data_IF_419052720319
#
_entry.id   IF_419052720319
#
_cell.length_a   1.000
_cell.length_b   1.000
_cell.length_c   1.000
_cell.angle_alpha   90.00
_cell.angle_beta   90.00
_cell.angle_gamma   90.00
#
_symmetry.space_group_name_H-M   'P 1'
#
loop_
_entity.id
_entity.type
_entity.pdbx_description
1 polymer ?
#
# COMPACT_ATOMS: atom_id res chain seq x y z
N UNK A 1 -4.47 14.82 -22.74
CA UNK A 1 -4.14 14.26 -22.23
C UNK A 1 -4.81 12.59 -21.76
N UNK A 2 -5.86 12.16 -22.12
CA UNK A 2 -6.80 11.22 -21.78
C UNK A 2 -6.50 10.40 -22.87
N UNK A 3 -6.99 11.01 -24.42
CA UNK A 3 -7.38 10.84 -25.49
C UNK A 3 -5.97 9.86 -26.13
N UNK A 4 -4.74 10.40 -25.63
CA UNK A 4 -3.51 9.51 -25.71
C UNK A 4 -3.18 8.47 -24.53
N UNK A 5 -3.75 8.73 -23.53
CA UNK A 5 -3.64 7.59 -22.72
C UNK A 5 -4.34 6.37 -23.04
N UNK A 6 -5.64 6.74 -23.23
CA UNK A 6 -6.54 5.36 -23.97
C UNK A 6 -5.77 4.81 -25.69
N UNK A 7 -5.48 5.49 -26.13
CA UNK A 7 -4.38 4.95 -27.45
C UNK A 7 -3.26 4.36 -27.14
N UNK A 8 -2.60 4.79 -26.07
CA UNK A 8 -1.08 4.26 -25.68
C UNK A 8 -1.84 2.94 -24.81
N UNK A 9 -2.67 2.39 -24.02
CA UNK A 9 -3.38 0.98 -23.78
C UNK A 9 -4.33 0.30 -24.34
N UNK A 10 -4.76 0.91 -25.87
CA UNK A 10 -4.93 0.31 -27.23
C UNK A 10 -3.75 -0.53 -27.54
N UNK A 11 -2.75 0.59 -27.41
CA UNK A 11 -1.68 -0.45 -28.62
C UNK A 11 -0.85 -1.08 -27.45
N UNK A 12 -0.97 -1.51 -26.31
CA UNK A 12 -0.65 -2.28 -25.52
C UNK A 12 -1.55 -3.29 -25.08
N UNK A 13 -2.87 -3.29 -25.74
CA UNK A 13 -3.78 -4.06 -26.10
C UNK A 13 -3.48 -5.23 -26.48
N UNK A 14 -3.50 -4.43 -27.92
CA UNK A 14 -2.43 -5.20 -29.25
C UNK A 14 -1.76 -6.29 -29.24
N UNK A 15 -0.47 -5.47 -28.51
CA UNK A 15 0.82 -6.04 -27.66
C UNK A 15 0.23 -7.10 -27.21
N UNK A 16 -0.19 -6.93 -26.35
CA UNK A 16 -0.98 -8.83 -25.68
C UNK A 16 -1.75 -9.48 -26.12
N UNK A 17 -2.34 -8.82 -27.12
CA UNK A 17 -3.26 -10.12 -27.93
C UNK A 17 -2.32 -10.83 -28.67
N UNK A 18 -1.84 -9.63 -29.16
CA UNK A 18 -0.13 -10.64 -30.24
C UNK A 18 0.39 -11.98 -29.65
N UNK A 19 0.83 -11.55 -28.55
CA UNK A 19 1.63 -12.34 -27.67
C UNK A 19 1.01 -13.21 -27.00
N UNK A 20 -0.90 -13.69 -27.21
CA UNK A 20 -1.74 -14.66 -26.68
C UNK A 20 -2.04 -14.07 -24.97
N UNK A 21 -1.68 -13.11 -24.34
CA UNK A 21 -1.89 -12.77 -23.13
C UNK A 21 -3.41 -12.66 -23.07
N UNK A 22 -4.12 -12.82 -21.62
CA UNK A 22 -5.02 -12.29 -21.39
C UNK A 22 -4.84 -10.95 -20.26
N UNK A 23 -5.85 -10.14 -20.27
CA UNK A 23 -5.43 -8.95 -19.05
C UNK A 23 -7.02 -9.15 -18.40
N UNK A 24 -6.73 -8.57 -16.73
CA UNK A 24 -7.78 -8.97 -16.46
C UNK A 24 -8.46 -7.81 -15.84
N UNK A 25 -8.76 -6.60 -16.65
CA UNK A 25 -9.31 -5.64 -16.03
C UNK A 25 -9.57 -5.22 -15.04
N UNK A 26 -10.58 -5.70 -14.53
CA UNK A 26 -10.65 -5.87 -12.48
C UNK A 26 -9.44 -5.62 -11.95
N UNK A 27 -7.92 -6.34 -12.52
CA UNK A 27 -6.99 -6.07 -11.55
C UNK A 27 -6.51 -4.46 -11.69
N UNK A 28 -6.99 -4.10 -12.91
CA UNK A 28 -6.18 -2.83 -13.21
C UNK A 28 -6.69 -1.29 -12.52
N UNK A 29 -5.90 -1.34 -12.05
CA UNK A 29 -6.34 0.03 -11.03
C UNK A 29 -5.84 1.57 -11.20
N UNK A 30 -5.98 2.91 -11.40
CA UNK A 30 -6.03 3.69 -11.95
C UNK A 30 -5.15 4.81 -11.10
N UNK A 31 -4.53 5.31 -10.87
CA UNK A 31 -3.73 6.80 -10.01
C UNK A 31 -2.91 7.57 -10.19
N UNK A 32 -3.45 8.54 -10.10
CA UNK A 32 -2.60 9.83 -10.10
C UNK A 32 -1.73 10.35 -9.31
N UNK A 33 -0.21 10.51 -9.54
CA UNK A 33 0.63 11.37 -8.95
C UNK A 33 0.84 12.43 -8.98
N UNK A 34 0.54 13.46 -8.13
CA UNK A 34 0.48 14.63 -8.36
C UNK A 34 0.45 15.66 -6.77
N UNK A 35 1.27 16.58 -7.14
CA UNK A 35 1.42 17.78 -6.06
C UNK A 35 0.44 18.80 -6.09
N UNK A 36 -0.42 18.77 -7.44
CA UNK A 36 -0.87 20.13 -7.59
C UNK A 36 -2.67 19.24 -6.76
N UNK A 37 -2.84 20.26 -5.79
CA UNK A 37 -3.74 19.85 -5.07
C UNK A 37 -5.40 20.07 -5.79
N UNK A 38 -5.44 21.04 -7.03
CA UNK A 38 -6.64 20.93 -7.15
C UNK A 38 -7.26 19.83 -8.08
N UNK A 39 -6.15 19.26 -7.90
CA UNK A 39 -6.46 17.98 -9.68
C UNK A 39 -6.53 16.32 -8.20
N UNK A 40 -6.28 16.84 -7.25
CA UNK A 40 -6.78 15.61 -5.86
C UNK A 40 -8.05 14.63 -6.41
N UNK A 41 -9.17 15.40 -6.86
CA UNK A 41 -10.48 15.22 -6.86
C UNK A 41 -10.70 14.62 -8.63
N UNK A 42 -9.38 15.42 -9.50
CA UNK A 42 -9.79 14.56 -10.39
C UNK A 42 -9.87 13.04 -10.97
N UNK A 43 -10.77 12.37 -11.25
CA UNK A 43 -10.91 11.50 -11.64
C UNK A 43 -10.99 10.93 -13.65
N UNK A 44 -10.03 10.64 -14.17
CA UNK A 44 -9.35 10.46 -15.51
C UNK A 44 -10.15 8.96 -15.83
N UNK A 45 -11.46 8.92 -17.33
CA UNK A 45 -11.94 8.32 -17.93
C UNK A 45 -10.89 7.59 -18.38
N UNK A 46 -10.73 5.97 -18.32
CA UNK A 46 -9.65 5.12 -18.99
C UNK A 46 -10.47 3.88 -19.17
N UNK A 47 -10.08 3.40 -20.64
CA UNK A 47 -10.67 2.13 -20.82
C UNK A 47 -9.82 1.04 -21.06
N UNK A 48 -10.07 0.14 -20.66
CA UNK A 48 -9.14 -1.19 -20.71
C UNK A 48 -9.92 -2.55 -21.58
N UNK A 49 -10.07 -3.26 -22.50
CA UNK A 49 -10.41 -4.04 -22.87
C UNK A 49 -11.88 -3.71 -22.96
N UNK A 50 -12.21 -2.75 -23.64
CA UNK A 50 -13.68 -2.33 -22.97
C UNK A 50 -14.43 -2.11 -21.94
N UNK A 51 -13.87 -2.49 -20.90
CA UNK A 51 -14.21 -1.84 -19.26
C UNK A 51 -13.58 -0.33 -18.84
N UNK A 52 -14.06 -0.03 -18.06
CA UNK A 52 -13.83 1.39 -17.65
C UNK A 52 -12.84 1.07 -16.12
N UNK A 53 -11.93 1.75 -16.21
CA UNK A 53 -10.65 1.29 -14.86
C UNK A 53 -11.18 2.23 -14.20
N UNK A 54 -11.45 1.31 -12.64
CA UNK A 54 -11.55 1.89 -11.61
C UNK A 54 -10.47 3.07 -11.33
N UNK A 55 -11.00 4.18 -10.55
CA UNK A 55 -10.35 4.81 -10.17
C UNK A 55 -9.76 4.73 -8.57
N UNK A 56 -8.61 4.73 -8.23
CA UNK A 56 -8.58 4.78 -6.68
C UNK A 56 -7.52 5.75 -6.58
N UNK A 57 -8.04 6.72 -5.26
CA UNK A 57 -6.86 7.33 -4.97
C UNK A 57 -5.10 6.63 -4.31
N UNK A 58 -6.03 5.71 -3.53
CA UNK A 58 -4.32 4.68 -2.46
C UNK A 58 -4.39 3.09 -2.78
N UNK A 59 -4.08 3.33 -4.72
CA UNK A 59 -3.84 1.90 -4.62
C UNK A 59 -2.91 1.13 -4.13
N UNK A 60 -3.09 -0.12 -3.71
CA UNK A 60 -2.54 -1.10 -3.13
C UNK A 60 -1.76 -2.33 -4.32
N UNK A 61 -0.22 -2.15 -4.18
CA UNK A 61 0.37 -2.95 -4.94
C UNK A 61 1.50 -3.72 -4.19
N UNK A 62 1.06 -4.69 -4.61
CA UNK A 62 2.48 -5.85 -3.72
C UNK A 62 2.61 -5.41 -1.89
N UNK A 63 0.87 -5.43 -1.66
CA UNK A 63 0.76 -4.75 0.02
C UNK A 63 1.32 -3.32 0.58
N UNK A 64 2.11 -3.15 -0.45
CA UNK A 64 2.20 -1.44 -0.35
C UNK A 64 1.47 -0.57 -0.80
N UNK A 65 0.58 0.33 0.15
CA UNK A 65 -0.07 1.18 -0.24
C UNK A 65 0.29 2.70 -1.25
N UNK A 66 0.02 3.14 -2.14
CA UNK A 66 0.57 4.40 -2.84
C UNK A 66 -0.47 5.43 -2.01
N UNK A 67 0.62 6.69 -2.22
CA UNK A 67 -0.35 7.67 -2.12
C UNK A 67 -0.17 8.92 -3.07
N UNK A 68 -0.96 9.77 -3.54
CA UNK A 68 -0.63 10.59 -4.35
C UNK A 68 0.87 11.70 -4.83
N UNK A 69 0.96 12.13 -3.54
CA UNK A 69 2.36 12.45 -3.11
C UNK A 69 3.51 11.91 -2.89
N UNK A 70 3.42 10.38 -2.93
CA UNK A 70 4.32 9.26 -2.74
C UNK A 70 4.94 9.70 -1.13
N UNK A 71 4.23 10.10 -0.03
CA UNK A 71 4.09 10.64 0.89
C UNK A 71 4.31 9.52 2.11
N UNK A 72 4.10 7.82 1.87
CA UNK A 72 3.58 6.91 2.64
C UNK A 72 3.41 6.99 3.74
N UNK A 73 1.90 8.31 3.59
CA UNK A 73 1.24 8.94 5.36
C UNK A 73 0.56 7.34 4.93
N UNK A 74 -0.49 7.09 4.36
CA UNK A 74 -1.61 5.85 4.25
C UNK A 74 -0.77 4.85 4.08
N UNK A 75 0.41 4.28 3.78
CA UNK A 75 1.08 2.95 4.37
C UNK A 75 1.16 2.68 5.31
N UNK A 76 2.02 3.99 6.13
CA UNK A 76 2.44 3.88 7.75
C UNK A 76 1.40 3.61 8.67
N UNK A 77 0.09 4.73 8.45
CA UNK A 77 -1.08 4.71 9.03
C UNK A 77 -1.78 3.16 9.12
N UNK A 78 -1.54 2.25 7.82
CA UNK A 78 -2.05 0.91 8.03
C UNK A 78 -0.79 -0.35 8.41
N UNK A 79 0.16 0.09 8.49
CA UNK A 79 1.36 -0.59 9.19
C UNK A 79 1.25 -0.63 10.30
N UNK A 80 0.94 0.71 10.86
CA UNK A 80 0.71 0.97 12.66
C UNK A 80 -0.42 0.41 13.23
N UNK A 81 -1.61 0.34 12.42
CA UNK A 81 -2.94 -0.41 13.08
C UNK A 81 -2.34 -1.44 12.83
N UNK A 82 -1.97 -2.40 11.56
CA UNK A 82 -1.52 -4.19 11.79
C UNK A 82 -0.83 -4.08 12.92
N UNK A 83 0.16 -3.16 12.81
CA UNK A 83 0.74 -3.65 14.29
C UNK A 83 0.18 -3.93 15.23
N UNK A 84 -0.64 -2.36 15.63
CA UNK A 84 -1.24 -2.44 17.12
C UNK A 84 -2.08 -4.13 16.79
N UNK A 85 -2.86 -4.55 15.86
CA UNK A 85 -3.54 -5.46 16.07
C UNK A 85 -2.76 -6.66 16.62
N UNK A 86 -1.47 -7.00 15.96
CA UNK A 86 -0.74 -7.96 16.19
C UNK A 86 -0.13 -7.48 17.99
N UNK A 87 0.35 -6.31 17.83
CA UNK A 87 0.73 -5.64 19.69
C UNK A 87 -0.15 -5.87 20.96
N UNK A 88 -1.46 -6.36 20.58
CA UNK A 88 -2.80 -6.83 21.12
C UNK A 88 -2.25 -8.65 21.82
N UNK A 89 -2.08 -9.51 20.81
CA UNK A 89 -1.63 -10.58 21.18
C UNK A 89 -0.10 -10.58 22.03
N UNK A 90 0.44 -9.59 21.97
CA UNK A 90 1.99 -10.00 22.34
C UNK A 90 1.26 -9.08 24.29
N UNK A 91 0.57 -8.31 24.31
CA UNK A 91 0.06 -7.41 25.55
C UNK A 91 -0.63 -8.79 26.47
N UNK A 92 -1.60 -9.55 25.70
CA UNK A 92 -2.33 -10.86 26.24
C UNK A 92 -1.15 -11.30 27.55
N UNK A 93 -0.04 -12.01 27.37
CA UNK A 93 0.33 -12.85 28.21
C UNK A 93 1.57 -11.72 29.11
N UNK A 94 1.83 -10.58 28.75
CA UNK A 94 2.60 -9.82 29.40
C UNK A 94 1.98 -8.96 30.37
N UNK A 95 0.23 -9.20 30.61
CA UNK A 95 -0.51 -8.52 31.55
C UNK A 95 -0.79 -9.40 32.18
N UNK A 96 -0.47 -10.93 32.79
CA UNK A 96 -0.98 -11.55 33.51
C UNK A 96 0.75 -12.06 34.71
N UNK A 97 0.11 -12.20 35.99
CA UNK A 97 1.27 -12.46 36.92
C UNK A 97 1.95 -14.00 36.02
N UNK A 98 1.60 -15.03 35.46
CA UNK A 98 2.02 -16.08 34.62
C UNK A 98 3.17 -15.55 33.95
N UNK A 99 4.59 -15.34 34.77
CA UNK A 99 6.05 -15.29 33.97
C UNK A 99 6.61 -15.52 32.60
N UNK A 100 5.73 -14.81 31.82
CA UNK A 100 6.13 -15.24 30.61
C UNK A 100 7.70 -14.50 30.39
N UNK A 101 8.34 -15.74 29.99
CA UNK A 101 9.91 -15.30 29.89
C UNK A 101 9.83 -14.17 28.86
N UNK A 102 11.23 -13.57 29.49
CA UNK A 102 11.77 -12.04 28.79
C UNK A 102 11.86 -12.32 26.77
N UNK A 103 12.73 -13.97 27.02
CA UNK A 103 12.80 -14.63 26.08
C UNK A 103 11.57 -14.93 25.00
N UNK A 104 10.44 -15.36 25.64
CA UNK A 104 9.23 -15.73 24.44
C UNK A 104 8.80 -14.79 24.42
N UNK A 105 8.53 -13.29 25.28
CA UNK A 105 8.18 -12.20 24.83
C UNK A 105 8.87 -11.43 23.42
N UNK A 106 10.18 -11.93 23.30
CA UNK A 106 11.27 -11.60 22.69
C UNK A 106 10.87 -12.42 20.92
N UNK A 107 10.62 -13.66 21.63
CA UNK A 107 10.53 -13.91 20.43
C UNK A 107 9.27 -13.67 19.67
N UNK A 108 8.07 -13.70 20.12
CA UNK A 108 6.65 -13.13 19.89
C UNK A 108 6.99 -11.67 19.13
N UNK A 109 7.57 -11.04 19.62
CA UNK A 109 7.78 -9.83 19.13
C UNK A 109 8.74 -9.63 17.87
N UNK A 110 9.87 -10.40 17.61
CA UNK A 110 10.56 -10.66 16.78
C UNK A 110 9.57 -11.39 15.17
N UNK A 111 8.62 -12.83 15.89
CA UNK A 111 7.98 -13.33 14.73
C UNK A 111 6.67 -12.62 14.49
N UNK A 112 6.31 -11.74 14.78
CA UNK A 112 4.58 -11.48 14.43
C UNK A 112 4.88 -9.85 14.39
N UNK A 113 5.42 -9.02 14.92
CA UNK A 113 5.22 -7.19 14.98
C UNK A 113 6.42 -7.11 14.11
N UNK A 114 7.34 -7.21 14.48
CA UNK A 114 8.66 -6.90 13.33
C UNK A 114 9.06 -7.07 12.21
N UNK A 115 8.40 -8.11 11.18
CA UNK A 115 8.15 -8.18 10.18
C UNK A 115 7.16 -7.08 9.44
N UNK A 116 6.14 -6.82 10.30
CA UNK A 116 4.96 -5.99 9.76
C UNK A 116 5.48 -4.81 9.63
N UNK A 117 6.21 -4.43 10.37
CA UNK A 117 7.11 -2.87 10.68
C UNK A 117 8.22 -2.69 9.79
N UNK A 118 9.24 -3.90 9.40
CA UNK A 118 10.11 -3.57 8.20
C UNK A 118 9.44 -3.88 7.12
N UNK A 119 8.49 -4.64 6.53
CA UNK A 119 7.86 -4.59 5.60
C UNK A 119 7.65 -3.11 4.69
N UNK A 120 8.35 -2.88 3.45
CA UNK A 120 8.48 -2.04 3.19
C UNK A 120 9.78 -0.80 3.22
N UNK A 121 10.17 -0.81 4.38
CA UNK A 121 11.12 -0.21 4.83
C UNK A 121 11.67 0.64 3.43
N UNK A 122 12.65 0.00 3.35
CA UNK A 122 13.50 0.27 1.67
C UNK A 122 12.98 1.63 0.96
N UNK A 123 11.53 1.63 0.98
CA UNK A 123 10.18 2.31 0.12
C UNK A 123 10.32 3.79 1.19
N UNK A 124 9.07 3.63 2.14
CA UNK A 124 8.80 4.65 3.02
C UNK A 124 10.11 4.97 3.74
N UNK A 125 11.36 4.54 4.39
CA UNK A 125 12.35 5.30 4.56
C UNK A 125 12.88 6.92 4.16
N UNK A 126 11.99 7.33 3.06
CA UNK A 126 12.21 9.09 2.39
C UNK A 126 10.88 9.53 2.72
N UNK A 127 10.11 8.68 3.91
CA UNK A 127 9.31 9.28 4.18
C UNK A 127 9.45 10.35 5.22
N UNK A 128 8.78 11.21 5.42
CA UNK A 128 8.98 12.73 6.68
C UNK A 128 9.49 12.17 7.47
N UNK A 129 9.99 12.78 8.49
CA UNK A 129 9.95 12.32 9.99
C UNK A 129 9.04 12.23 10.68
N UNK A 130 7.60 13.11 10.48
CA UNK A 130 6.78 13.12 11.34
C UNK A 130 5.77 11.91 10.96
N UNK A 131 5.57 11.76 9.65
CA UNK A 131 5.06 9.86 9.62
C UNK A 131 5.68 9.08 9.76
N UNK A 132 7.38 9.01 10.07
CA UNK A 132 8.13 7.84 10.59
C UNK A 132 7.78 8.01 12.18
N UNK A 133 7.67 9.13 12.60
CA UNK A 133 7.46 8.86 14.17
C UNK A 133 6.37 8.27 14.42
N UNK A 134 5.47 7.96 13.93
CA UNK A 134 3.99 7.33 14.04
C UNK A 134 3.97 5.74 14.18
N UNK A 135 5.33 5.48 13.48
CA UNK A 135 5.70 3.82 13.61
C UNK A 135 6.53 3.58 15.03
N UNK A 136 7.04 4.86 15.74
CA UNK A 136 7.67 4.66 16.87
C UNK A 136 6.91 4.63 17.97
N UNK A 137 5.87 5.06 17.99
CA UNK A 137 4.56 5.25 18.55
C UNK A 137 3.89 3.69 19.22
N UNK A 138 4.24 2.82 18.21
CA UNK A 138 3.20 1.44 18.03
C UNK A 138 4.02 0.62 19.06
#
# INVERSE_FOLDING_TARGET
MELQLNRFLFNIQEFVDNHKITFNASKFTVSLFLTNKHLYNYSPELFLISEHLNYSKYPTSLGFTLDSEVNCGKHIEKIADKTRQRFKILKYPSGRDCGSDASSLRIIYTTLVRPVLEYGYQIFQVASPTNLRKLERV
#
